data_IF_470939907126
#
_entry.id   IF_470939907126
#
_cell.length_a   1.000
_cell.length_b   1.000
_cell.length_c   1.000
_cell.angle_alpha   90.00
_cell.angle_beta   90.00
_cell.angle_gamma   90.00
#
_symmetry.space_group_name_H-M   'P 1'
#
loop_
_entity.id
_entity.type
_entity.pdbx_description
1 polymer ?
#
# COMPACT_ATOMS: atom_id res chain seq x y z
N UNK A 1 21.60 42.39 -55.01
CA UNK A 1 21.18 41.75 -54.37
C UNK A 1 21.15 41.75 -53.26
N UNK A 2 19.84 41.70 -52.83
CA UNK A 2 18.89 41.90 -51.59
C UNK A 2 18.82 40.41 -50.79
N UNK A 3 19.46 39.98 -49.59
CA UNK A 3 19.58 38.82 -48.98
C UNK A 3 18.60 39.02 -48.00
N UNK A 4 17.33 38.16 -48.28
CA UNK A 4 16.25 38.06 -47.18
C UNK A 4 16.77 37.24 -46.18
N UNK A 5 17.10 37.71 -44.85
CA UNK A 5 17.50 36.66 -43.55
C UNK A 5 15.87 35.97 -42.99
N UNK A 6 15.12 35.03 -43.16
CA UNK A 6 14.39 34.19 -42.73
C UNK A 6 14.95 33.43 -41.33
N UNK A 7 13.88 34.45 -40.11
CA UNK A 7 14.58 34.31 -38.87
C UNK A 7 12.87 33.40 -38.76
N UNK A 8 13.27 31.68 -38.30
CA UNK A 8 12.12 30.73 -37.61
C UNK A 8 11.95 31.45 -36.66
N UNK A 9 10.73 31.58 -36.16
CA UNK A 9 10.61 31.18 -34.70
C UNK A 9 9.64 30.12 -34.37
N UNK A 10 10.84 29.38 -33.63
CA UNK A 10 10.46 28.03 -32.69
C UNK A 10 9.52 28.29 -31.57
N UNK A 11 8.23 27.84 -31.99
CA UNK A 11 7.23 27.60 -30.52
C UNK A 11 7.83 26.24 -30.48
N UNK A 12 8.58 26.72 -29.13
CA UNK A 12 8.53 25.40 -28.11
C UNK A 12 7.34 25.04 -27.32
N UNK A 13 6.06 24.16 -27.86
CA UNK A 13 5.17 23.92 -27.06
C UNK A 13 5.47 23.18 -25.41
N UNK A 14 4.71 23.65 -24.59
CA UNK A 14 5.59 22.82 -23.16
C UNK A 14 4.42 22.57 -22.67
N UNK A 15 4.29 21.23 -23.06
CA UNK A 15 3.36 20.27 -22.58
C UNK A 15 3.93 20.47 -20.73
N UNK A 16 2.81 20.94 -19.78
CA UNK A 16 2.98 21.11 -18.63
C UNK A 16 1.88 20.01 -18.48
N UNK A 17 2.81 18.84 -17.72
CA UNK A 17 2.18 17.65 -17.05
C UNK A 17 1.22 18.31 -16.17
N UNK A 18 -0.20 18.60 -15.84
CA UNK A 18 -0.91 18.73 -14.69
C UNK A 18 -0.94 17.91 -13.69
N UNK A 19 0.18 17.75 -13.12
CA UNK A 19 -0.29 16.97 -11.37
C UNK A 19 -1.37 17.35 -10.81
N UNK A 20 -2.47 16.98 -11.07
CA UNK A 20 -4.22 16.51 -10.51
C UNK A 20 -3.45 16.57 -8.91
N UNK A 21 -3.57 17.86 -8.11
CA UNK A 21 -3.38 18.36 -6.97
C UNK A 21 -4.28 16.88 -5.95
N UNK A 22 -3.91 16.19 -5.17
CA UNK A 22 -5.19 15.95 -4.71
C UNK A 22 -6.01 16.72 -3.87
N UNK A 23 -7.19 16.61 -4.14
CA UNK A 23 -8.44 17.71 -3.69
C UNK A 23 -8.29 16.90 -2.19
N UNK A 24 -8.07 18.33 -1.23
CA UNK A 24 -8.36 18.00 0.16
C UNK A 24 -9.69 16.91 0.45
N UNK A 25 -9.49 15.88 0.59
CA UNK A 25 -10.71 15.36 1.22
C UNK A 25 -11.70 15.74 1.58
N UNK A 26 -12.78 16.59 1.12
CA UNK A 26 -14.48 16.84 1.70
C UNK A 26 -14.22 16.42 2.75
N UNK A 27 -14.68 17.33 3.81
CA UNK A 27 -15.42 16.59 5.14
C UNK A 27 -16.75 16.31 4.82
N UNK A 28 -16.95 14.93 4.48
CA UNK A 28 -18.31 14.36 4.69
C UNK A 28 -18.16 12.60 4.22
N UNK A 29 -19.47 12.09 4.27
CA UNK A 29 -19.12 10.84 4.18
C UNK A 29 -18.99 10.21 2.94
N UNK A 30 -17.99 9.34 2.44
CA UNK A 30 -17.39 8.71 1.64
C UNK A 30 -17.94 7.15 1.24
N UNK A 31 -18.37 7.12 0.38
CA UNK A 31 -18.93 5.87 -0.20
C UNK A 31 -18.23 5.45 -1.49
N UNK A 32 -17.38 4.31 -1.88
CA UNK A 32 -17.10 3.49 -2.33
C UNK A 32 -18.08 2.57 -3.29
N UNK A 33 -18.00 2.61 -4.42
CA UNK A 33 -18.88 1.64 -4.79
C UNK A 33 -18.72 0.32 -5.23
N UNK A 34 -19.17 -0.91 -5.31
CA UNK A 34 -18.74 -2.13 -5.52
C UNK A 34 -17.77 -2.45 -6.86
N UNK A 35 -18.16 -1.90 -7.84
CA UNK A 35 -17.38 -1.78 -9.02
C UNK A 35 -15.76 -1.67 -8.80
N UNK A 36 -15.35 -0.54 -8.12
CA UNK A 36 -14.29 0.15 -7.94
C UNK A 36 -12.88 -0.48 -6.15
N UNK A 37 -14.38 -1.13 -5.81
CA UNK A 37 -13.60 -2.13 -4.42
C UNK A 37 -12.89 -3.51 -5.53
N UNK A 38 -13.94 -3.98 -6.36
CA UNK A 38 -13.84 -4.99 -7.21
C UNK A 38 -12.23 -4.98 -7.61
N UNK A 39 -12.32 -3.72 -8.66
CA UNK A 39 -11.59 -3.71 -9.18
C UNK A 39 -10.07 -3.67 -8.98
N UNK A 40 -10.11 -2.84 -7.26
CA UNK A 40 -9.23 -2.69 -6.35
C UNK A 40 -8.68 -4.39 -6.11
N UNK A 41 -9.12 -5.02 -5.56
CA UNK A 41 -9.11 -6.01 -5.23
C UNK A 41 -8.78 -7.30 -6.67
N UNK A 42 -9.24 -7.17 -7.24
CA UNK A 42 -8.33 -7.52 -8.37
C UNK A 42 -6.87 -7.13 -8.86
N UNK A 43 -6.17 -6.02 -8.46
CA UNK A 43 -5.14 -5.67 -8.73
C UNK A 43 -3.89 -5.42 -7.53
N UNK A 44 -4.75 -5.48 -6.45
CA UNK A 44 -4.02 -4.82 -4.90
C UNK A 44 -4.09 -3.84 -4.77
N UNK A 45 -5.14 -2.50 -4.40
CA UNK A 45 -4.64 -1.22 -4.98
C UNK A 45 -5.52 -0.57 -3.79
N UNK A 46 -5.07 0.74 -3.66
CA UNK A 46 -5.11 1.92 -2.88
C UNK A 46 -6.83 2.12 -3.40
N UNK A 47 -7.76 1.88 -1.66
CA UNK A 47 -9.21 2.57 -2.31
C UNK A 47 -8.97 3.94 -1.65
N UNK A 48 -8.39 4.33 -0.22
CA UNK A 48 -8.80 5.70 0.38
C UNK A 48 -7.48 5.52 1.02
N UNK A 49 -6.94 7.20 0.50
CA UNK A 49 -5.87 7.74 1.26
C UNK A 49 -6.53 9.28 1.94
N UNK A 50 -6.38 9.32 3.30
CA UNK A 50 -6.29 10.71 3.80
C UNK A 50 -5.20 10.92 4.57
N UNK A 51 -4.84 12.20 5.46
CA UNK A 51 -4.06 12.04 6.59
C UNK A 51 -3.74 11.14 7.36
N UNK A 52 -4.79 10.74 8.11
CA UNK A 52 -4.64 9.89 9.57
C UNK A 52 -5.45 8.51 8.97
N UNK A 53 -5.44 8.24 7.69
CA UNK A 53 -6.12 6.46 7.48
C UNK A 53 -6.07 6.29 5.72
N UNK A 54 -5.59 5.10 5.60
CA UNK A 54 -5.94 4.29 4.44
C UNK A 54 -6.45 3.66 4.44
N UNK A 55 -6.93 2.78 3.32
CA UNK A 55 -7.95 1.76 3.29
C UNK A 55 -7.37 1.13 1.66
N UNK A 56 -7.30 0.03 2.05
CA UNK A 56 -7.10 -0.71 0.81
C UNK A 56 -6.99 -1.88 0.35
N UNK A 57 -7.67 -2.40 -0.72
CA UNK A 57 -7.74 -3.89 -1.17
C UNK A 57 -6.26 -4.87 -1.06
N UNK A 58 -5.95 -5.63 -0.36
CA UNK A 58 -4.75 -6.15 -0.15
C UNK A 58 -4.82 -7.94 -0.96
N UNK A 59 -4.27 -7.96 -1.96
CA UNK A 59 -4.49 -9.11 -2.96
C UNK A 59 -2.88 -9.53 -2.59
N UNK A 60 -2.72 -10.76 -2.50
CA UNK A 60 -1.18 -11.68 -2.45
C UNK A 60 -1.06 -13.05 -3.25
N UNK A 61 -0.33 -13.59 -3.85
CA UNK A 61 -0.23 -14.68 -4.47
C UNK A 61 1.16 -15.68 -3.99
N UNK A 62 1.83 -15.09 -2.94
CA UNK A 62 2.87 -14.87 -2.82
C UNK A 62 3.20 -14.46 -1.21
N UNK A 63 4.38 -15.09 -0.85
CA UNK A 63 5.27 -14.11 0.51
C UNK A 63 5.66 -13.50 0.03
N UNK A 64 6.01 -12.22 1.65
CA UNK A 64 5.96 -10.74 1.04
C UNK A 64 7.51 -11.10 1.84
N UNK A 65 7.91 -9.11 2.01
CA UNK A 65 8.83 -9.12 2.69
C UNK A 65 8.36 -8.87 4.30
N UNK A 66 8.98 -9.00 4.78
CA UNK A 66 8.53 -8.06 6.33
C UNK A 66 8.66 -6.71 6.51
N UNK A 67 7.28 -6.16 6.97
CA UNK A 67 6.94 -4.81 7.07
C UNK A 67 7.06 -4.29 8.35
N UNK A 68 7.94 -3.04 8.36
CA UNK A 68 7.76 -2.66 9.67
C UNK A 68 7.46 -0.94 9.61
N UNK A 69 6.20 -0.45 9.98
CA UNK A 69 5.89 1.16 10.02
C UNK A 69 5.74 1.28 11.36
N UNK A 70 6.43 2.67 11.27
CA UNK A 70 6.69 3.72 12.66
C UNK A 70 5.89 4.48 12.77
N UNK A 71 4.82 4.68 12.32
CA UNK A 71 3.52 5.71 12.29
C UNK A 71 1.65 4.66 12.30
N UNK A 72 2.28 3.91 11.48
CA UNK A 72 0.90 3.22 11.26
C UNK A 72 0.50 2.10 11.98
N UNK A 73 -0.63 1.50 12.29
CA UNK A 73 -1.15 0.42 13.21
C UNK A 73 -2.10 -0.03 11.75
N UNK A 74 -1.66 -0.87 11.50
CA UNK A 74 -2.42 -2.09 10.03
C UNK A 74 -3.60 -3.05 11.18
N UNK A 75 -4.65 -2.77 10.59
CA UNK A 75 -5.87 -3.80 10.69
C UNK A 75 -5.74 -4.26 9.93
N UNK A 76 -6.11 -5.85 9.36
CA UNK A 76 -6.54 -6.75 8.31
C UNK A 76 -7.88 -7.39 8.45
N UNK A 77 -8.30 -7.29 7.39
CA UNK A 77 -9.58 -8.10 7.71
C UNK A 77 -9.70 -9.37 6.58
N UNK A 78 -9.50 -10.59 6.68
CA UNK A 78 -9.28 -11.60 5.53
C UNK A 78 -10.40 -11.79 4.83
N UNK A 79 -10.65 -11.50 3.53
CA UNK A 79 -11.94 -11.60 2.67
C UNK A 79 -11.63 -13.13 2.32
N UNK A 80 -10.61 -13.38 1.55
CA UNK A 80 -10.47 -14.58 1.62
C UNK A 80 -9.17 -15.92 1.17
N UNK A 81 -8.77 -16.73 0.94
CA UNK A 81 -7.63 -17.72 0.71
C UNK A 81 -7.22 -17.47 2.55
N UNK A 82 -6.03 -18.18 2.74
CA UNK A 82 -5.12 -18.62 3.66
C UNK A 82 -3.44 -18.03 3.91
N UNK A 83 -3.35 -17.40 4.94
CA UNK A 83 -1.80 -17.38 4.98
C UNK A 83 -1.36 -17.75 6.37
N UNK A 84 0.27 -17.94 6.07
CA UNK A 84 0.85 -18.26 7.65
C UNK A 84 1.60 -16.74 7.70
N UNK A 85 0.99 -15.65 8.55
CA UNK A 85 1.29 -14.62 8.98
C UNK A 85 2.43 -15.02 10.40
N UNK A 86 3.13 -14.06 10.19
CA UNK A 86 4.37 -13.62 11.64
C UNK A 86 4.54 -12.58 12.24
N UNK A 87 3.96 -12.45 13.42
CA UNK A 87 4.46 -11.02 14.02
C UNK A 87 5.42 -10.87 14.96
N UNK A 88 6.11 -9.91 15.36
CA UNK A 88 7.18 -9.93 16.57
C UNK A 88 8.17 -10.36 16.25
N UNK A 89 9.21 -10.07 17.06
CA UNK A 89 10.44 -11.40 16.48
C UNK A 89 11.38 -10.31 16.62
N UNK A 90 12.36 -10.65 15.63
CA UNK A 90 13.27 -9.87 15.07
C UNK A 90 13.63 -10.20 13.68
N UNK A 91 13.23 -8.81 12.91
CA UNK A 91 13.19 -8.51 11.75
C UNK A 91 14.89 -9.09 11.19
N UNK A 92 15.39 -9.67 10.06
CA UNK A 92 16.39 -10.11 9.59
C UNK A 92 16.62 -9.09 8.56
N UNK A 93 17.66 -8.84 8.13
CA UNK A 93 18.64 -8.00 6.96
C UNK A 93 17.35 -6.69 6.20
N UNK A 94 16.85 -5.97 8.05
CA UNK A 94 16.11 -4.86 7.96
C UNK A 94 16.55 -3.59 7.73
N UNK A 95 16.06 -2.71 6.56
CA UNK A 95 16.39 -1.81 5.97
C UNK A 95 15.71 -0.76 5.85
N UNK A 96 15.62 0.46 6.45
CA UNK A 96 14.88 1.76 6.18
C UNK A 96 14.40 1.73 4.09
N UNK A 97 13.26 1.83 4.02
CA UNK A 97 13.28 1.76 2.61
C UNK A 97 12.50 3.33 1.77
N UNK A 98 12.00 3.98 2.92
CA UNK A 98 11.24 5.28 2.88
C UNK A 98 10.83 5.89 4.37
N UNK A 99 11.15 7.04 4.43
CA UNK A 99 10.37 7.92 5.93
C UNK A 99 9.37 6.86 6.44
N UNK A 100 9.75 6.40 7.48
CA UNK A 100 8.77 5.70 8.46
C UNK A 100 8.82 4.03 8.19
N UNK A 101 9.36 3.98 6.91
CA UNK A 101 8.92 2.36 6.58
C UNK A 101 10.44 1.88 6.12
N UNK A 102 10.01 0.14 6.86
CA UNK A 102 11.74 -0.39 7.45
C UNK A 102 11.19 -2.02 6.73
N UNK A 103 11.69 -2.74 5.63
CA UNK A 103 11.76 -3.83 5.34
C UNK A 103 12.76 -5.01 5.20
N UNK A 104 12.14 -6.17 5.28
CA UNK A 104 13.33 -7.14 5.96
C UNK A 104 13.15 -8.22 5.50
N UNK A 105 14.21 -9.18 5.36
CA UNK A 105 14.02 -11.14 4.60
C UNK A 105 12.72 -11.62 5.21
N UNK A 106 13.00 -11.90 6.86
CA UNK A 106 12.37 -12.64 7.49
C UNK A 106 12.39 -12.60 8.98
N UNK A 107 11.72 -12.94 9.75
CA UNK A 107 11.03 -13.21 11.03
C UNK A 107 11.79 -13.81 11.57
N UNK A 108 12.84 -14.05 12.65
CA UNK A 108 13.20 -15.46 14.07
C UNK A 108 12.31 -15.00 14.92
N UNK A 109 12.19 -15.91 15.76
CA UNK A 109 11.40 -15.60 17.24
C UNK A 109 10.18 -14.86 17.12
N UNK A 110 9.30 -14.74 16.41
CA UNK A 110 8.28 -14.09 16.24
C UNK A 110 6.74 -15.31 16.49
N UNK A 111 5.64 -14.49 16.38
CA UNK A 111 4.53 -15.58 16.62
C UNK A 111 3.83 -16.10 15.27
N UNK A 112 3.63 -17.12 15.44
CA UNK A 112 2.80 -17.65 13.70
C UNK A 112 1.34 -17.51 14.14
N UNK A 113 0.61 -17.16 13.31
CA UNK A 113 -0.63 -16.63 12.78
C UNK A 113 -1.46 -17.61 12.00
N UNK A 114 -2.33 -18.41 11.71
CA UNK A 114 -2.64 -18.96 10.77
C UNK A 114 -4.60 -18.37 10.53
N UNK A 115 -4.10 -17.11 9.36
CA UNK A 115 -5.06 -16.15 8.69
C UNK A 115 -5.74 -17.17 7.74
N UNK A 116 -7.51 -16.68 7.75
CA UNK A 116 -8.34 -17.73 7.18
C UNK A 116 -9.34 -16.62 7.06
N UNK A 117 -10.12 -16.84 5.84
CA UNK A 117 -11.30 -15.81 5.91
C UNK A 117 -12.41 -15.71 6.87
N UNK A 118 -12.46 -14.72 7.01
CA UNK A 118 -13.38 -13.74 8.16
C UNK A 118 -12.29 -13.02 9.80
N UNK A 119 -10.84 -13.85 9.55
CA UNK A 119 -10.06 -13.78 10.53
C UNK A 119 -9.68 -11.80 10.50
N UNK A 120 -10.03 -11.19 11.47
CA UNK A 120 -9.20 -9.94 11.87
C UNK A 120 -7.75 -9.81 12.73
N UNK A 121 -6.93 -9.59 12.18
CA UNK A 121 -5.58 -9.44 12.70
C UNK A 121 -5.15 -7.51 12.99
N UNK A 122 -4.66 -6.90 14.31
CA UNK A 122 -4.60 -5.81 14.14
C UNK A 122 -2.92 -5.61 14.73
N UNK A 123 -2.56 -4.96 14.10
CA UNK A 123 -0.57 -4.72 14.52
C UNK A 123 -0.35 -3.29 14.86
N UNK A 124 -0.31 -3.49 16.03
CA UNK A 124 0.96 -1.69 16.26
C UNK A 124 1.72 -1.26 15.62
N UNK A 125 1.47 -0.15 15.21
CA UNK A 125 2.88 0.74 14.85
C UNK A 125 3.93 -0.73 15.31
N UNK A 126 5.23 -0.29 14.80
CA UNK A 126 7.14 -0.86 15.47
C UNK A 126 6.93 -2.07 15.37
N UNK A 127 5.52 -3.19 14.89
CA UNK A 127 5.75 -4.36 15.20
C UNK A 127 6.00 -4.99 13.75
N UNK A 128 6.98 -5.61 13.94
CA UNK A 128 6.95 -6.36 12.56
C UNK A 128 6.29 -7.48 11.99
N UNK A 129 5.86 -7.51 10.97
CA UNK A 129 5.38 -8.43 9.88
C UNK A 129 5.65 -8.85 8.99
N UNK A 130 4.80 -10.05 8.68
CA UNK A 130 5.37 -10.82 7.61
C UNK A 130 4.44 -11.76 7.38
N UNK A 131 4.03 -11.77 5.78
CA UNK A 131 3.04 -12.87 4.92
C UNK A 131 4.47 -14.28 4.79
N UNK A 132 4.75 -14.65 5.67
CA UNK A 132 5.68 -16.24 5.40
C UNK A 132 5.21 -17.03 4.34
N UNK A 133 3.60 -17.45 4.07
CA UNK A 133 3.12 -18.23 3.34
C UNK A 133 1.74 -17.41 3.18
N UNK A 134 1.75 -17.79 1.52
CA UNK A 134 0.46 -17.78 1.28
C UNK A 134 0.01 -18.74 0.36
N UNK A 135 -1.22 -19.32 0.73
CA UNK A 135 -2.07 -20.44 -0.27
C UNK A 135 -2.64 -20.16 -1.19
N UNK A 136 -2.65 -20.50 -2.43
CA UNK A 136 -3.30 -19.74 -3.47
C UNK A 136 -3.49 -17.88 -3.29
N UNK A 137 -4.66 -17.80 -3.91
CA UNK A 137 -4.76 -16.29 -3.82
C UNK A 137 -5.54 -15.42 -2.38
N UNK A 138 -5.14 -14.60 -1.60
CA UNK A 138 -5.20 -14.17 -0.28
C UNK A 138 -6.01 -12.54 -0.53
N UNK A 139 -6.99 -12.23 -0.50
CA UNK A 139 -7.94 -11.03 -0.51
C UNK A 139 -8.15 -10.64 1.37
N UNK A 140 -7.43 -9.69 1.39
CA UNK A 140 -8.03 -8.58 2.58
C UNK A 140 -7.99 -7.06 2.27
N UNK A 141 -8.89 -6.65 3.07
CA UNK A 141 -8.70 -5.63 3.74
C UNK A 141 -7.66 -5.08 4.39
N UNK A 142 -7.39 -3.93 4.32
CA UNK A 142 -6.02 -2.88 5.20
C UNK A 142 -6.66 -1.76 5.50
N UNK A 143 -6.82 -1.50 6.68
CA UNK A 143 -7.03 -0.22 7.31
C UNK A 143 -5.94 0.49 7.95
N UNK A 144 -4.66 1.27 7.66
CA UNK A 144 -3.82 1.64 7.94
C UNK A 144 -4.12 3.29 8.88
N UNK A 145 -4.13 2.74 10.03
CA UNK A 145 -4.43 4.23 10.64
C UNK A 145 -3.12 5.20 11.45
N UNK A 146 -2.65 5.80 11.06
CA UNK A 146 -1.21 6.57 11.02
C UNK A 146 -2.01 7.57 12.30
N UNK A 147 -0.73 7.59 13.26
CA UNK A 147 -0.65 8.45 15.13
C UNK A 147 0.91 8.66 14.87
#
# INVERSE_FOLDING_TARGET
MKYFSMVGLIFVLLIGAAFAADEPAKTGVIVIGHEKVADAFAKGASLLSTNNFKVQAGRRAASGEVEIHDQDTDIFYVIEGSALFVTGGKAIGAKVTAPGETRGREITDGEEHHLTKGDIIVIPKRVPHWFKEVSGTFLYYVVKVSQ
#
